data_IF_370658078214
#
_entry.id   IF_370658078214
#
_cell.length_a   1.000
_cell.length_b   1.000
_cell.length_c   1.000
_cell.angle_alpha   90.00
_cell.angle_beta   90.00
_cell.angle_gamma   90.00
#
_symmetry.space_group_name_H-M   'P 1'
#
loop_
_entity.id
_entity.type
_entity.pdbx_description
1 polymer ?
#
# COMPACT_ATOMS: atom_id res chain seq x y z
N UNK A 1 -13.54 -17.30 17.72
CA UNK A 1 -13.50 -16.02 17.10
C UNK A 1 -12.92 -16.22 15.63
N UNK A 2 -13.71 -14.76 15.00
CA UNK A 2 -13.05 -14.55 13.65
C UNK A 2 -11.91 -13.96 13.66
N UNK A 3 -11.16 -14.10 12.40
CA UNK A 3 -9.99 -13.54 11.66
C UNK A 3 -9.95 -12.58 10.52
N UNK A 4 -9.53 -11.60 10.63
CA UNK A 4 -9.56 -10.38 9.69
C UNK A 4 -8.23 -10.50 8.97
N UNK A 5 -8.53 -10.93 7.68
CA UNK A 5 -7.30 -10.55 6.48
C UNK A 5 -7.19 -9.68 5.83
N UNK A 6 -6.31 -8.61 5.54
CA UNK A 6 -6.23 -7.37 4.61
C UNK A 6 -6.45 -7.53 3.45
N UNK A 7 -7.30 -7.23 2.55
CA UNK A 7 -7.12 -7.47 0.70
C UNK A 7 -6.47 -6.02 0.34
N UNK A 8 -6.60 -4.78 0.96
CA UNK A 8 -6.09 -3.78 0.63
C UNK A 8 -4.80 -3.84 0.64
N UNK A 9 -3.90 -3.72 -0.91
CA UNK A 9 -2.49 -3.48 -1.36
C UNK A 9 -1.69 -3.75 -0.25
N UNK A 10 -1.62 -2.09 0.72
CA UNK A 10 -0.80 -1.80 1.33
C UNK A 10 -0.62 -2.04 2.59
N UNK A 11 -2.10 -2.78 3.63
CA UNK A 11 -2.22 -3.44 4.29
C UNK A 11 -1.76 -5.03 4.02
N UNK A 12 -2.10 -5.51 3.23
CA UNK A 12 -1.98 -6.67 2.97
C UNK A 12 -0.40 -7.55 2.92
N UNK A 13 0.08 -5.85 2.19
CA UNK A 13 2.00 -6.24 2.21
C UNK A 13 2.66 -5.90 3.71
N UNK A 14 1.64 -5.02 4.55
CA UNK A 14 2.37 -4.98 5.89
C UNK A 14 1.92 -6.36 6.69
N UNK A 15 0.99 -7.16 6.35
CA UNK A 15 0.38 -8.31 6.68
C UNK A 15 1.58 -9.10 6.93
N UNK A 16 1.71 -9.18 5.45
CA UNK A 16 2.94 -10.45 5.26
C UNK A 16 4.41 -10.00 5.19
N UNK A 17 4.45 -8.74 5.94
CA UNK A 17 5.84 -8.33 6.77
C UNK A 17 5.56 -8.79 8.16
N UNK A 18 4.77 -9.05 8.47
CA UNK A 18 4.78 -8.84 10.07
C UNK A 18 5.21 -10.82 10.73
N UNK A 19 5.36 -10.51 11.69
CA UNK A 19 5.75 -12.09 12.75
C UNK A 19 4.48 -12.46 12.64
N UNK A 20 4.77 -14.26 12.32
CA UNK A 20 3.65 -15.32 12.61
C UNK A 20 3.17 -14.92 14.02
N UNK A 21 1.52 -15.47 13.79
CA UNK A 21 0.41 -14.96 14.79
C UNK A 21 0.28 -13.83 15.03
N UNK A 22 1.21 -12.77 13.94
CA UNK A 22 -0.10 -11.55 13.98
C UNK A 22 -1.36 -11.51 13.60
N UNK A 23 -2.19 -10.34 14.71
CA UNK A 23 -3.23 -10.44 14.97
C UNK A 23 -3.76 -9.00 14.27
N UNK A 24 -5.10 -9.22 13.93
CA UNK A 24 -5.97 -7.78 13.78
C UNK A 24 -6.10 -7.12 15.19
N UNK A 25 -5.80 -5.48 14.96
CA UNK A 25 -6.21 -4.90 16.41
C UNK A 25 -5.04 -4.63 17.52
N UNK A 26 -4.10 -5.78 17.51
CA UNK A 26 -2.89 -5.77 18.18
C UNK A 26 -1.48 -5.36 17.61
N UNK A 27 -0.58 -4.82 18.36
CA UNK A 27 0.42 -3.83 17.96
C UNK A 27 1.49 -5.13 17.84
N UNK A 28 1.89 -5.48 16.57
CA UNK A 28 3.40 -7.08 16.41
C UNK A 28 4.30 -6.34 16.66
N UNK A 29 4.95 -7.55 17.49
CA UNK A 29 6.21 -7.65 18.56
C UNK A 29 7.34 -7.01 17.76
N UNK A 30 8.24 -5.83 18.02
CA UNK A 30 9.16 -5.13 17.57
C UNK A 30 8.97 -4.59 16.24
N UNK A 31 7.95 -4.43 16.11
CA UNK A 31 7.64 -3.21 14.98
C UNK A 31 7.98 -1.96 15.62
N UNK A 32 8.12 -1.33 15.00
CA UNK A 32 9.13 0.62 15.03
C UNK A 32 7.82 1.21 14.44
N UNK A 33 7.76 1.47 13.16
CA UNK A 33 7.17 2.03 12.26
C UNK A 33 6.23 1.11 11.09
N UNK A 34 5.37 1.89 10.81
CA UNK A 34 4.87 1.74 9.60
C UNK A 34 5.03 2.40 7.77
N UNK A 35 5.27 1.68 7.04
CA UNK A 35 5.63 2.80 5.76
C UNK A 35 4.54 2.34 4.62
N UNK A 36 3.54 3.44 4.57
CA UNK A 36 2.53 3.24 3.53
C UNK A 36 2.85 3.77 2.04
N UNK A 37 2.94 2.54 1.53
CA UNK A 37 3.23 3.75 0.13
C UNK A 37 2.18 4.08 -0.70
N UNK A 38 2.71 5.11 -1.57
CA UNK A 38 0.95 5.93 -1.97
C UNK A 38 1.67 5.78 -3.57
N UNK A 39 1.21 5.82 -4.58
CA UNK A 39 1.39 5.85 -5.81
C UNK A 39 1.93 7.70 -6.03
N UNK A 40 0.81 8.26 -5.78
CA UNK A 40 0.67 9.60 -5.35
C UNK A 40 -0.56 10.13 -6.65
N UNK A 41 -1.58 9.36 -6.99
CA UNK A 41 -2.41 9.55 -7.96
C UNK A 41 -1.75 10.27 -9.59
N UNK A 42 -2.79 10.67 -10.78
CA UNK A 42 -2.43 11.20 -12.01
C UNK A 42 -1.39 13.31 -11.47
N UNK A 43 -2.06 13.60 -9.94
CA UNK A 43 -2.07 14.51 -9.99
C UNK A 43 -0.55 15.24 -9.26
N UNK A 44 0.39 13.91 -8.85
CA UNK A 44 1.08 13.82 -8.27
C UNK A 44 2.41 15.25 -8.81
N UNK A 45 2.69 15.18 -9.98
CA UNK A 45 3.52 16.17 -10.36
C UNK A 45 3.27 17.65 -11.76
N UNK A 46 1.64 17.73 -10.56
CA UNK A 46 0.79 19.25 -11.23
C UNK A 46 1.00 19.72 -10.08
N UNK A 47 0.96 21.51 -11.09
CA UNK A 47 0.96 22.44 -9.62
C UNK A 47 -0.30 22.70 -8.99
N UNK A 48 -0.26 23.61 -8.57
CA UNK A 48 -1.71 23.76 -7.35
C UNK A 48 -3.06 24.55 -8.23
N UNK A 49 -1.97 25.40 -9.60
CA UNK A 49 -3.61 25.87 -10.02
C UNK A 49 -3.97 24.49 -11.16
N UNK A 50 -2.94 23.63 -11.65
CA UNK A 50 -3.27 22.75 -12.82
C UNK A 50 -4.52 21.92 -11.64
N UNK A 51 -3.93 21.44 -10.57
CA UNK A 51 -5.35 20.80 -9.72
C UNK A 51 -6.87 21.36 -9.23
N UNK A 52 -6.37 22.25 -9.10
CA UNK A 52 -7.75 23.79 -9.02
C UNK A 52 -8.13 23.60 -10.46
N UNK A 53 -7.96 23.22 -11.54
CA UNK A 53 -8.08 23.11 -12.82
C UNK A 53 -8.63 21.60 -12.92
N UNK A 54 -8.45 20.78 -12.29
CA UNK A 54 -8.53 19.43 -13.00
C UNK A 54 -10.19 18.69 -12.92
N UNK A 55 -10.59 18.47 -13.92
CA UNK A 55 -11.83 17.46 -14.06
C UNK A 55 -11.91 16.05 -13.72
N UNK A 56 -13.10 15.81 -13.46
CA UNK A 56 -13.33 14.32 -12.87
C UNK A 56 -12.58 13.36 -14.10
N UNK A 57 -12.62 13.15 -14.98
CA UNK A 57 -12.01 12.36 -16.18
C UNK A 57 -10.27 12.70 -15.92
N UNK A 58 -9.86 13.39 -15.65
CA UNK A 58 -8.40 14.02 -15.21
C UNK A 58 -8.06 12.96 -13.73
N UNK A 59 -9.22 13.02 -13.07
CA UNK A 59 -8.78 12.13 -11.70
C UNK A 59 -8.51 11.20 -11.73
N UNK A 60 -9.81 10.30 -12.79
CA UNK A 60 -10.03 8.75 -12.64
C UNK A 60 -8.93 8.04 -13.59
N UNK A 61 -7.64 9.26 -14.22
CA UNK A 61 -7.30 8.28 -15.08
C UNK A 61 -5.89 8.02 -14.34
N UNK A 62 -5.72 7.06 -13.52
CA UNK A 62 -4.81 6.62 -12.49
C UNK A 62 -3.43 5.92 -13.51
N UNK A 63 -2.67 6.38 -13.16
CA UNK A 63 -1.32 5.73 -13.71
C UNK A 63 -0.66 4.55 -14.03
N UNK A 64 -0.74 3.39 -12.86
CA UNK A 64 -0.81 2.72 -12.26
C UNK A 64 -1.73 1.52 -12.46
N UNK A 65 -3.22 1.90 -11.57
CA UNK A 65 -4.20 0.90 -11.66
C UNK A 65 -5.15 1.29 -12.31
N UNK A 66 -5.98 0.06 -12.40
CA UNK A 66 -7.21 0.31 -13.25
C UNK A 66 -8.34 -0.11 -12.03
N UNK A 67 -9.21 1.25 -11.53
CA UNK A 67 -10.05 0.90 -10.50
C UNK A 67 -11.26 1.46 -10.51
N UNK A 68 -12.18 1.16 -9.58
CA UNK A 68 -13.44 2.35 -9.29
C UNK A 68 -13.24 3.36 -9.48
N UNK A 69 -14.69 4.32 -10.37
CA UNK A 69 -14.05 6.34 -10.42
C UNK A 69 -13.96 6.30 -8.83
N UNK A 70 -14.90 6.09 -7.70
CA UNK A 70 -14.71 7.19 -6.21
C UNK A 70 -12.89 6.72 -5.53
N UNK A 71 -12.22 5.47 -5.63
CA UNK A 71 -11.16 4.95 -5.61
C UNK A 71 -10.11 5.67 -6.58
N UNK A 72 -10.30 6.06 -7.39
CA UNK A 72 -9.24 6.58 -8.76
C UNK A 72 -8.99 8.44 -8.16
N UNK A 73 -10.47 8.94 -7.66
CA UNK A 73 -10.71 10.29 -7.08
C UNK A 73 -9.79 10.09 -5.89
N UNK A 74 -10.24 9.51 -4.96
CA UNK A 74 -9.78 9.62 -3.99
C UNK A 74 -7.72 9.23 -3.74
N UNK A 75 -7.68 8.70 -4.88
CA UNK A 75 -6.08 8.66 -4.93
C UNK A 75 -5.37 9.97 -5.81
N UNK A 76 -6.22 10.65 -6.47
CA UNK A 76 -5.84 11.73 -6.98
C UNK A 76 -5.49 12.81 -6.39
N UNK A 77 -6.58 12.91 -5.32
CA UNK A 77 -6.52 14.10 -4.11
C UNK A 77 -6.00 13.48 -2.52
N UNK A 78 -4.85 12.72 -3.04
CA UNK A 78 -4.51 11.13 -1.57
C UNK A 78 -5.28 11.08 -0.35
N UNK A 79 -6.31 11.67 -0.47
CA UNK A 79 -7.83 10.69 0.46
C UNK A 79 -7.59 9.66 0.91
N UNK A 80 -7.47 9.13 -0.12
CA UNK A 80 -7.11 7.10 -0.26
C UNK A 80 -6.30 6.88 0.66
N UNK A 81 -4.68 7.42 0.76
CA UNK A 81 -4.03 7.08 1.45
C UNK A 81 -4.25 7.72 3.22
N UNK A 82 -5.08 8.76 3.09
CA UNK A 82 -5.52 8.93 4.62
C UNK A 82 -6.49 8.34 5.07
N UNK A 83 -7.18 7.62 4.46
CA UNK A 83 -8.66 6.74 5.29
C UNK A 83 -7.26 5.36 5.19
N UNK A 84 -6.70 4.92 4.54
CA UNK A 84 -5.47 3.92 4.27
C UNK A 84 -4.88 3.80 5.96
N UNK A 85 -4.48 5.11 6.34
CA UNK A 85 -3.50 5.51 7.46
C UNK A 85 -4.30 4.76 8.69
N UNK A 86 -5.63 5.56 8.87
CA UNK A 86 -6.40 5.30 9.79
C UNK A 86 -6.77 3.38 10.04
N UNK A 87 -7.06 3.13 8.64
CA UNK A 87 -7.35 1.50 8.69
C UNK A 87 -5.58 1.01 9.02
N UNK A 88 -4.44 0.97 8.61
CA UNK A 88 -3.70 0.41 9.50
C UNK A 88 -3.40 0.76 10.72
N UNK A 89 -3.51 2.44 11.56
CA UNK A 89 -4.25 2.41 12.53
C UNK A 89 -4.83 0.96 13.67
N UNK A 90 -5.54 0.80 13.07
CA UNK A 90 -6.53 0.02 13.43
C UNK A 90 -6.53 -1.35 13.92
N UNK A 91 -6.06 -1.50 12.04
CA UNK A 91 -5.74 -3.44 11.97
C UNK A 91 -4.12 -3.37 12.52
N UNK A 92 -3.22 -2.52 12.78
CA UNK A 92 -2.28 -2.74 13.71
C UNK A 92 -1.58 -2.64 14.97
N UNK A 93 -3.02 -1.96 15.60
CA UNK A 93 -2.55 -1.38 16.40
C UNK A 93 -1.65 -0.12 16.73
N UNK A 94 -1.13 0.67 15.93
CA UNK A 94 -0.37 1.81 15.84
C UNK A 94 -1.02 3.20 15.93
N UNK A 95 -0.25 3.36 16.93
CA UNK A 95 -0.89 5.34 16.75
C UNK A 95 -0.64 5.54 15.63
N UNK A 96 -0.94 6.81 15.44
CA UNK A 96 -1.15 7.44 13.79
C UNK A 96 0.59 7.89 13.65
N UNK A 97 1.42 8.81 14.79
CA UNK A 97 2.66 8.95 14.77
C UNK A 97 3.70 7.86 14.42
N UNK A 98 3.36 6.62 14.16
CA UNK A 98 3.64 5.65 14.24
C UNK A 98 4.03 5.06 12.23
N UNK A 99 2.88 5.84 11.85
CA UNK A 99 2.12 5.21 10.39
C UNK A 99 3.06 6.34 9.27
N UNK A 100 4.24 6.46 8.55
CA UNK A 100 4.37 7.40 7.94
C UNK A 100 3.80 7.13 6.10
N UNK A 101 3.33 8.21 5.34
CA UNK A 101 3.64 7.87 4.11
C UNK A 101 4.01 8.36 3.17
N UNK A 102 4.54 7.31 2.15
CA UNK A 102 5.74 7.82 1.19
C UNK A 102 5.24 7.53 -0.03
N UNK A 103 5.66 8.66 -1.02
CA UNK A 103 5.08 8.57 -2.42
C UNK A 103 6.34 7.60 -2.95
N UNK A 104 5.99 6.19 -3.51
CA UNK A 104 6.11 5.17 -4.30
C UNK A 104 5.80 5.42 -5.82
N UNK A 105 6.25 6.42 -7.12
CA UNK A 105 5.52 6.43 -8.03
C UNK A 105 5.07 4.76 -9.16
N UNK A 106 6.25 4.06 -8.63
CA UNK A 106 6.07 2.84 -9.59
C UNK A 106 5.48 1.48 -8.84
N UNK A 107 4.82 1.42 -7.80
CA UNK A 107 3.89 1.37 -7.14
C UNK A 107 4.31 -0.44 -7.24
N UNK A 108 5.74 -0.76 -7.09
CA UNK A 108 6.06 -2.04 -6.79
C UNK A 108 6.39 -2.28 -5.11
N UNK A 109 6.94 -1.58 -4.95
CA UNK A 109 6.96 -1.95 -3.40
C UNK A 109 5.70 -1.37 -2.66
N UNK A 110 4.46 -2.50 -2.59
CA UNK A 110 3.10 -2.25 -1.71
C UNK A 110 3.05 -1.90 -0.46
N UNK A 111 4.37 -1.99 0.87
CA UNK A 111 4.49 -1.01 1.96
C UNK A 111 5.44 -2.03 3.01
N UNK A 112 5.90 -0.90 3.72
CA UNK A 112 7.09 -1.54 4.13
C UNK A 112 6.83 -1.41 6.17
N UNK A 113 7.33 -2.42 6.42
CA UNK A 113 7.69 -2.82 8.22
C UNK A 113 8.96 -2.30 8.94
N UNK A 114 8.94 -1.30 9.26
CA UNK A 114 10.29 -1.29 10.34
C UNK A 114 10.15 -1.54 11.45
N UNK A 115 11.29 -2.30 11.86
CA UNK A 115 11.44 -3.16 12.97
C UNK A 115 12.57 -2.27 13.97
N UNK A 116 12.35 -2.52 15.67
CA UNK A 116 13.71 -1.98 16.85
C UNK A 116 14.78 -2.06 16.28
N UNK A 117 15.16 -3.25 15.40
CA UNK A 117 16.14 -3.57 15.28
C UNK A 117 17.18 -2.80 13.79
N UNK A 118 16.41 -1.73 13.53
CA UNK A 118 16.99 -1.22 11.98
C UNK A 118 16.55 -1.65 10.76
N UNK A 119 15.77 -2.76 10.57
CA UNK A 119 15.59 -3.41 9.48
C UNK A 119 14.38 -3.08 9.02
N UNK A 120 14.02 -3.20 7.47
CA UNK A 120 13.13 -3.00 7.32
C UNK A 120 12.75 -4.42 6.01
N UNK A 121 11.31 -4.49 6.56
CA UNK A 121 10.82 -5.89 5.80
C UNK A 121 9.76 -5.00 4.68
N UNK A 122 10.01 -5.29 3.51
CA UNK A 122 8.52 -5.05 2.31
C UNK A 122 8.18 -6.15 1.58
N UNK A 123 7.20 -6.07 1.28
CA UNK A 123 6.44 -6.76 0.21
C UNK A 123 6.27 -6.04 -1.20
N UNK A 124 6.86 -7.08 -2.03
CA UNK A 124 7.40 -6.47 -3.85
C UNK A 124 5.96 -7.29 -4.38
N UNK A 125 5.33 -6.62 -5.63
CA UNK A 125 4.81 -7.19 -6.62
C UNK A 125 4.30 -6.03 -7.95
N UNK A 126 3.91 -7.20 -8.85
CA UNK A 126 3.46 -6.00 -9.80
C UNK A 126 2.07 -5.66 -9.47
N UNK A 127 1.87 -4.46 -9.56
CA UNK A 127 0.56 -3.61 -8.73
C UNK A 127 -0.46 -4.51 -9.62
N UNK A 128 -1.23 -5.87 -9.01
CA UNK A 128 -2.30 -6.41 -9.42
C UNK A 128 -3.03 -6.77 -8.15
N UNK A 129 -4.38 -6.91 -8.02
CA UNK A 129 -5.11 -6.58 -6.67
C UNK A 129 -5.31 -8.67 -6.81
N UNK A 130 -4.96 -9.21 -7.62
CA UNK A 130 -4.93 -10.52 -7.71
C UNK A 130 -3.98 -11.45 -6.67
N UNK A 131 -2.99 -10.49 -6.64
CA UNK A 131 -1.98 -10.79 -5.77
C UNK A 131 -2.46 -11.05 -4.24
N UNK A 132 -2.63 -9.59 -3.43
CA UNK A 132 -3.23 -9.96 -2.16
C UNK A 132 -4.30 -10.66 -1.73
N UNK A 133 -5.60 -10.52 -2.84
CA UNK A 133 -6.36 -11.41 -3.13
C UNK A 133 -6.36 -12.99 -2.79
N UNK A 134 -5.10 -13.38 -3.64
CA UNK A 134 -5.10 -14.72 -3.32
C UNK A 134 -3.92 -15.19 -2.07
N UNK A 135 -3.46 -13.52 -1.94
CA UNK A 135 -2.43 -13.94 -0.13
C UNK A 135 -3.94 -14.63 1.09
N UNK A 136 -4.67 -13.34 0.88
CA UNK A 136 -5.70 -13.63 2.15
C UNK A 136 -6.47 -15.06 1.82
N UNK A 137 -6.94 -15.46 0.35
CA UNK A 137 -7.73 -17.08 0.54
C UNK A 137 -6.87 -17.76 0.67
N UNK A 138 -5.64 -17.60 0.45
CA UNK A 138 -4.55 -18.98 1.11
C UNK A 138 -4.03 -19.02 2.32
N UNK A 139 -4.11 -18.08 2.88
CA UNK A 139 -3.42 -18.01 3.95
C UNK A 139 -3.43 -18.93 5.10
N UNK A 140 -2.76 -19.69 5.86
CA UNK A 140 -0.88 -19.40 5.76
C UNK A 140 -0.61 -19.30 4.86
N UNK A 141 -0.86 -20.61 3.70
CA UNK A 141 -0.27 -20.75 2.83
C UNK A 141 -0.32 -19.90 1.52
N UNK A 142 0.13 -20.34 -0.11
CA UNK A 142 0.09 -19.52 -0.99
C UNK A 142 -0.57 -20.34 -1.98
N UNK A 143 -1.00 -19.66 -2.75
CA UNK A 143 -1.60 -20.48 -3.97
C UNK A 143 -1.42 -19.25 -5.30
N UNK A 144 -1.28 -20.07 -6.73
CA UNK A 144 -1.17 -19.28 -7.65
C UNK A 144 -2.12 -18.30 -7.53
N UNK A 145 -1.90 -16.85 -8.15
CA UNK A 145 -2.87 -15.93 -8.43
C UNK A 145 -2.98 -15.87 -10.01
N UNK A 146 -2.28 -16.21 -10.95
CA UNK A 146 -2.11 -15.95 -12.16
C UNK A 146 -1.32 -14.83 -13.05
N UNK A 147 -0.60 -13.59 -11.94
CA UNK A 147 -0.12 -12.53 -12.04
C UNK A 147 1.57 -13.44 -12.51
N UNK A 148 1.64 -11.88 -13.71
CA UNK A 148 3.06 -12.54 -13.68
C UNK A 148 4.27 -12.12 -12.56
N UNK A 149 5.35 -12.82 -12.49
CA UNK A 149 6.93 -12.87 -11.65
C UNK A 149 6.98 -11.43 -12.26
N UNK A 150 7.60 -10.76 -11.20
CA UNK A 150 7.96 -9.66 -11.16
C UNK A 150 9.18 -9.83 -11.70
N UNK A 151 10.02 -8.92 -12.51
CA UNK A 151 11.32 -8.52 -13.24
C UNK A 151 12.08 -7.25 -12.73
N UNK A 152 12.65 -7.59 -11.45
CA UNK A 152 13.22 -6.26 -10.65
C UNK A 152 14.22 -6.02 -11.47
N UNK A 153 14.98 -6.54 -12.81
CA UNK A 153 16.00 -6.10 -13.38
C UNK A 153 15.40 -4.96 -14.53
N UNK A 154 14.09 -5.60 -14.76
CA UNK A 154 13.77 -4.69 -16.19
C UNK A 154 12.79 -3.62 -15.12
N UNK A 155 12.55 -3.88 -14.28
CA UNK A 155 12.05 -2.56 -13.24
C UNK A 155 13.18 -1.41 -13.20
N UNK A 156 13.84 -1.61 -13.25
CA UNK A 156 15.35 -0.92 -13.25
C UNK A 156 15.43 0.20 -12.03
N UNK A 157 14.34 1.10 -11.78
CA UNK A 157 14.82 1.90 -10.94
C UNK A 157 13.13 1.94 -9.73
N UNK A 158 13.39 2.01 -8.52
CA UNK A 158 12.48 2.30 -7.72
C UNK A 158 12.89 3.62 -6.95
N UNK A 159 11.93 4.63 -6.36
CA UNK A 159 12.13 5.81 -6.08
C UNK A 159 11.20 5.66 -4.73
N UNK A 160 11.87 6.78 -3.94
CA UNK A 160 10.57 7.35 -2.64
C UNK A 160 10.97 8.73 -2.70
N UNK A 161 10.22 8.98 -2.52
CA UNK A 161 9.81 10.76 -2.03
C UNK A 161 8.64 11.20 -0.76
N UNK A 162 9.04 12.12 -0.04
CA UNK A 162 7.97 12.88 0.75
C UNK A 162 7.14 13.09 -0.16
N UNK A 163 5.59 12.93 0.35
CA UNK A 163 4.26 13.09 -0.27
C UNK A 163 4.09 14.78 -0.64
#
# INVERSE_FOLDING_TARGET
GSTLLPIDSEHNAIFQCLPHGSRAGETPAGVRRLLLTASGGPFRDLSAEAIAAATPEAAVAHPNWVMGRKISVDSATLMNKGLELIEACFLFGLAPERVDIVIHPQSIIHSLVEYVDGSLLAQLGSPDMRTPIAHALAWPQRMSSGVAFLDLVKTARLEFRAP
#
